data_IF_378389958430
#
_entry.id   IF_378389958430
#
_cell.length_a   1.000
_cell.length_b   1.000
_cell.length_c   1.000
_cell.angle_alpha   90.00
_cell.angle_beta   90.00
_cell.angle_gamma   90.00
#
_symmetry.space_group_name_H-M   'P 1'
#
loop_
_entity.id
_entity.type
_entity.pdbx_description
1 polymer ?
#
# COMPACT_ATOMS: atom_id res chain seq x y z
N UNK A 1 14.17 -3.32 -26.81
CA UNK A 1 13.48 -4.93 -27.24
C UNK A 1 13.38 -5.68 -26.15
N UNK A 2 12.28 -6.13 -25.79
CA UNK A 2 11.54 -6.63 -24.49
C UNK A 2 11.61 -8.10 -25.20
N UNK A 3 12.09 -9.50 -24.77
CA UNK A 3 11.86 -10.63 -25.32
C UNK A 3 10.69 -11.25 -24.42
N UNK A 4 10.06 -11.43 -25.84
CA UNK A 4 8.73 -12.28 -25.46
C UNK A 4 8.99 -13.54 -25.08
N UNK A 5 8.67 -13.68 -23.58
CA UNK A 5 8.72 -14.62 -22.92
C UNK A 5 7.82 -15.70 -22.86
N UNK A 6 6.81 -15.69 -23.54
CA UNK A 6 5.49 -16.51 -23.46
C UNK A 6 5.53 -17.77 -24.77
N UNK A 7 5.98 -18.03 -24.99
CA UNK A 7 5.95 -19.07 -26.25
C UNK A 7 5.62 -20.78 -25.48
N UNK A 8 5.04 -21.57 -25.09
CA UNK A 8 4.51 -22.82 -24.10
C UNK A 8 4.68 -22.93 -22.69
N UNK A 9 4.87 -21.68 -21.64
CA UNK A 9 4.27 -21.70 -20.43
C UNK A 9 3.61 -21.78 -19.94
N UNK A 10 2.43 -21.92 -18.97
CA UNK A 10 1.62 -21.45 -18.44
C UNK A 10 1.53 -20.48 -17.86
N UNK A 11 0.54 -19.20 -17.74
CA UNK A 11 0.24 -18.00 -17.41
C UNK A 11 0.15 -18.09 -15.86
N UNK A 12 1.21 -17.71 -15.39
CA UNK A 12 0.97 -17.44 -13.86
C UNK A 12 0.18 -16.56 -13.04
N UNK A 13 -0.02 -16.60 -11.90
CA UNK A 13 -0.82 -15.24 -10.96
C UNK A 13 0.61 -14.32 -10.74
N UNK A 14 1.56 -14.81 -10.32
CA UNK A 14 2.65 -13.70 -10.37
C UNK A 14 2.83 -12.71 -11.08
N UNK A 15 2.84 -13.52 -12.47
CA UNK A 15 3.48 -12.59 -14.03
C UNK A 15 1.82 -11.96 -14.40
N UNK A 16 0.87 -12.22 -14.28
CA UNK A 16 -0.27 -11.05 -14.24
C UNK A 16 -0.08 -10.18 -13.09
N UNK A 17 -0.52 -10.45 -11.74
CA UNK A 17 -0.09 -9.19 -11.13
C UNK A 17 1.52 -8.40 -11.16
N UNK A 18 2.29 -8.92 -11.85
CA UNK A 18 3.34 -7.98 -11.43
C UNK A 18 3.58 -7.43 -12.74
N UNK A 19 2.98 -7.60 -13.49
CA UNK A 19 2.50 -6.54 -15.24
C UNK A 19 1.40 -5.98 -14.95
N UNK A 20 0.51 -6.08 -14.12
CA UNK A 20 -0.79 -5.01 -13.97
C UNK A 20 -0.07 -3.91 -13.06
N UNK A 21 0.77 -4.47 -11.90
CA UNK A 21 1.79 -3.37 -11.26
C UNK A 21 2.66 -2.85 -12.05
N UNK A 22 2.78 -3.24 -12.66
CA UNK A 22 4.07 -2.24 -13.63
C UNK A 22 3.05 -1.46 -14.62
N UNK A 23 2.73 -1.76 -15.01
CA UNK A 23 0.99 -0.98 -15.85
C UNK A 23 0.71 -0.07 -14.75
N UNK A 24 0.01 -0.09 -13.60
CA UNK A 24 0.07 0.81 -13.38
C UNK A 24 0.53 1.86 -12.61
N UNK A 25 2.16 1.41 -12.65
CA UNK A 25 3.37 2.50 -12.25
C UNK A 25 3.55 2.95 -12.67
N UNK A 26 3.26 2.87 -14.31
CA UNK A 26 3.50 3.29 -15.98
C UNK A 26 2.87 4.51 -15.94
N UNK A 27 1.30 3.78 -15.89
CA UNK A 27 0.33 4.68 -16.30
C UNK A 27 -1.19 4.96 -15.67
N UNK A 28 -0.97 4.82 -14.63
CA UNK A 28 -1.67 4.69 -13.09
C UNK A 28 -3.33 4.37 -13.48
N UNK A 29 -3.68 4.21 -12.37
CA UNK A 29 -5.03 2.84 -12.46
C UNK A 29 -5.96 2.65 -13.80
N UNK A 30 -6.23 4.34 -14.26
CA UNK A 30 -7.60 4.39 -15.32
C UNK A 30 -6.17 3.92 -16.45
N UNK A 31 -5.48 3.99 -16.40
CA UNK A 31 -4.26 3.31 -17.70
C UNK A 31 -4.40 1.54 -17.97
N UNK A 32 -4.89 1.10 -16.71
CA UNK A 32 -4.94 -0.66 -16.42
C UNK A 32 -6.00 -0.91 -17.33
N UNK A 33 -6.06 -1.48 -18.59
CA UNK A 33 -7.42 -2.64 -18.75
C UNK A 33 -7.05 -4.15 -18.87
N UNK A 34 -7.94 -5.13 -19.17
CA UNK A 34 -7.54 -6.33 -18.91
C UNK A 34 -7.26 -6.37 -20.48
N UNK A 35 -7.81 -6.09 -21.34
CA UNK A 35 -7.39 -5.79 -22.81
C UNK A 35 -5.77 -5.56 -23.22
N UNK A 36 -5.46 -4.33 -22.52
CA UNK A 36 -4.02 -3.99 -22.21
C UNK A 36 -2.60 -4.93 -21.56
N UNK A 37 -3.36 -5.48 -19.91
CA UNK A 37 -2.61 -6.57 -19.72
C UNK A 37 -2.45 -7.56 -20.47
N UNK A 38 -3.45 -7.92 -21.12
CA UNK A 38 -3.13 -9.22 -22.11
C UNK A 38 -2.37 -9.20 -23.18
N UNK A 39 -2.47 -7.74 -24.01
CA UNK A 39 -1.49 -7.15 -24.88
C UNK A 39 0.21 -7.50 -24.38
N UNK A 40 0.49 -6.79 -22.98
CA UNK A 40 1.51 -7.13 -22.34
C UNK A 40 2.00 -7.65 -22.18
N UNK A 41 1.14 -8.98 -21.71
CA UNK A 41 1.68 -10.22 -21.80
C UNK A 41 1.59 -11.28 -22.43
N UNK A 42 0.91 -11.09 -23.93
CA UNK A 42 1.30 -11.55 -25.17
C UNK A 42 0.35 -13.15 -25.09
N UNK A 43 -1.03 -12.72 -24.40
CA UNK A 43 -1.81 -13.68 -24.32
C UNK A 43 -3.92 -13.52 -25.31
N UNK A 44 -4.39 -14.42 -25.19
CA UNK A 44 -5.80 -13.63 -25.08
C UNK A 44 -6.17 -13.48 -23.73
N UNK A 45 -7.09 -12.08 -24.16
CA UNK A 45 -7.77 -11.44 -23.06
C UNK A 45 -9.02 -12.55 -22.01
N UNK A 46 -9.20 -13.74 -22.54
CA UNK A 46 -9.90 -15.23 -22.33
C UNK A 46 -9.14 -15.61 -21.01
N UNK A 47 -8.20 -15.78 -21.63
CA UNK A 47 -7.05 -16.74 -20.37
C UNK A 47 -6.72 -15.84 -19.32
N UNK A 48 -6.62 -14.23 -19.26
CA UNK A 48 -7.11 -13.79 -18.08
C UNK A 48 -8.17 -13.58 -16.95
N UNK A 49 -9.55 -14.01 -17.38
CA UNK A 49 -10.33 -14.70 -16.91
C UNK A 49 -10.37 -15.59 -16.45
N UNK A 50 -9.46 -16.82 -16.70
CA UNK A 50 -9.39 -17.57 -15.88
C UNK A 50 -8.38 -17.69 -14.57
N UNK A 51 -8.19 -16.65 -14.57
CA UNK A 51 -7.18 -16.69 -13.49
C UNK A 51 -8.21 -15.19 -12.10
N UNK A 52 -8.70 -14.39 -12.93
CA UNK A 52 -9.18 -13.28 -12.26
C UNK A 52 -10.66 -12.40 -12.89
N UNK A 53 -11.21 -12.49 -12.05
CA UNK A 53 -13.16 -11.84 -12.57
C UNK A 53 -12.84 -10.67 -13.21
N UNK A 54 -12.54 -9.45 -13.05
CA UNK A 54 -12.68 -8.07 -13.21
C UNK A 54 -11.44 -7.39 -13.00
N UNK A 55 -11.27 -6.10 -13.23
CA UNK A 55 -9.87 -5.03 -13.04
C UNK A 55 -10.17 -5.01 -11.59
N UNK A 56 -11.24 -4.52 -10.94
CA UNK A 56 -11.58 -4.71 -8.91
C UNK A 56 -10.64 -5.94 -8.92
N UNK A 57 -10.74 -7.08 -8.77
CA UNK A 57 -10.49 -8.75 -8.46
C UNK A 57 -8.94 -8.31 -8.58
N UNK A 58 -8.52 -8.28 -9.62
CA UNK A 58 -7.40 -7.95 -10.14
C UNK A 58 -6.42 -7.09 -9.24
N UNK A 59 -7.11 -5.36 -9.14
CA UNK A 59 -6.40 -4.67 -8.40
C UNK A 59 -6.47 -5.07 -6.85
N UNK A 60 -7.29 -5.82 -6.62
CA UNK A 60 -7.06 -6.48 -4.74
C UNK A 60 -6.03 -7.27 -5.05
N UNK A 61 -5.65 -8.57 -5.56
CA UNK A 61 -4.16 -9.32 -5.73
C UNK A 61 -2.89 -8.27 -5.96
N UNK A 62 -3.11 -6.99 -7.15
CA UNK A 62 -2.33 -6.06 -7.21
C UNK A 62 -1.59 -5.57 -5.59
N UNK A 63 -2.91 -5.21 -4.78
CA UNK A 63 -2.76 -4.56 -3.23
C UNK A 63 -2.02 -5.47 -2.78
N UNK A 64 -2.22 -6.65 -2.79
CA UNK A 64 -2.07 -7.77 -1.69
C UNK A 64 -0.64 -8.24 -2.24
N UNK A 65 -0.03 -8.04 -3.01
CA UNK A 65 0.96 -7.99 -3.92
C UNK A 65 2.35 -7.02 -3.21
N UNK A 66 1.72 -5.47 -3.13
CA UNK A 66 2.38 -4.35 -2.48
C UNK A 66 2.53 -4.99 -1.15
N UNK A 67 0.99 -4.85 -0.47
CA UNK A 67 1.29 -5.43 0.95
C UNK A 67 2.11 -6.37 1.32
N UNK A 68 2.66 -7.47 0.75
CA UNK A 68 3.53 -8.54 0.96
C UNK A 68 4.69 -8.26 0.74
N UNK A 69 5.17 -7.00 0.31
CA UNK A 69 6.57 -6.50 -0.02
C UNK A 69 7.16 -5.14 0.75
N UNK A 70 5.69 -4.89 1.78
CA UNK A 70 5.96 -4.45 2.93
C UNK A 70 7.07 -4.82 4.13
N UNK A 71 8.06 -4.15 4.71
CA UNK A 71 9.03 -4.39 5.41
C UNK A 71 8.74 -4.24 6.25
N UNK A 72 7.90 -5.17 6.66
CA UNK A 72 7.00 -4.89 8.29
C UNK A 72 7.79 -5.27 9.59
N UNK A 73 7.90 -4.46 10.56
CA UNK A 73 9.03 -5.25 11.66
C UNK A 73 8.45 -5.71 12.56
N UNK A 74 9.11 -6.83 12.20
CA UNK A 74 9.40 -7.98 13.14
C UNK A 74 10.20 -7.95 14.84
N UNK A 75 9.97 -9.39 15.82
CA UNK A 75 11.04 -8.79 16.80
C UNK A 75 10.67 -7.94 18.12
N UNK A 76 11.26 -7.85 19.06
CA UNK A 76 11.28 -7.13 20.42
C UNK A 76 11.71 -5.90 20.36
N UNK A 77 11.89 -5.15 19.51
CA UNK A 77 12.13 -3.90 19.57
C UNK A 77 10.62 -3.07 20.06
N UNK A 78 11.12 -1.70 20.92
CA UNK A 78 9.84 -1.15 21.61
C UNK A 78 8.97 -0.38 20.37
N UNK A 79 7.86 -0.83 20.75
CA UNK A 79 6.54 -0.47 20.01
C UNK A 79 6.49 0.74 19.19
N UNK A 80 7.40 1.97 20.17
CA UNK A 80 7.46 3.10 19.59
C UNK A 80 8.44 2.97 18.12
N UNK A 81 9.46 2.14 18.18
CA UNK A 81 10.19 2.28 16.98
C UNK A 81 9.43 1.55 15.99
N UNK A 82 8.84 0.07 16.43
CA UNK A 82 8.04 -0.98 15.20
C UNK A 82 7.34 0.12 14.90
N UNK A 83 6.41 1.17 15.20
CA UNK A 83 5.26 1.97 14.60
C UNK A 83 6.34 3.04 13.69
N UNK A 84 7.12 3.65 13.95
CA UNK A 84 8.07 4.49 13.05
C UNK A 84 8.41 3.33 11.96
N UNK A 85 9.03 2.46 11.94
CA UNK A 85 9.26 1.41 11.05
C UNK A 85 8.30 1.20 10.23
N UNK A 86 7.50 1.12 10.99
CA UNK A 86 5.93 0.67 10.02
C UNK A 86 5.45 1.45 9.24
N UNK A 87 5.67 3.01 9.46
CA UNK A 87 4.88 3.96 9.32
C UNK A 87 5.90 4.85 7.80
N UNK A 88 7.67 4.15 8.04
CA UNK A 88 8.43 4.34 7.13
C UNK A 88 8.05 3.71 5.45
N UNK A 89 7.89 2.02 5.96
CA UNK A 89 8.33 1.34 4.92
C UNK A 89 6.62 1.55 4.51
N UNK A 90 5.36 2.06 4.96
CA UNK A 90 4.24 2.59 4.09
C UNK A 90 4.35 3.50 3.13
N UNK A 91 5.41 4.46 3.65
CA UNK A 91 5.41 6.09 2.99
C UNK A 91 6.39 5.41 1.36
N UNK A 92 7.52 4.28 1.93
CA UNK A 92 8.20 4.07 0.89
C UNK A 92 7.80 3.37 0.26
N UNK A 93 6.62 2.46 0.15
CA UNK A 93 5.65 1.62 -0.58
C UNK A 93 4.28 2.84 -1.53
N UNK A 94 4.46 3.60 -0.62
CA UNK A 94 3.39 4.72 -1.25
C UNK A 94 3.82 5.72 -2.74
N UNK A 95 5.59 5.82 -1.82
CA UNK A 95 6.34 6.81 -3.03
C UNK A 95 6.56 5.97 -4.44
N UNK A 96 6.39 4.33 -4.19
CA UNK A 96 7.07 3.46 -5.15
C UNK A 96 5.79 3.35 -5.91
N UNK A 97 4.64 3.39 -5.70
CA UNK A 97 3.23 3.17 -6.68
C UNK A 97 2.00 4.25 -5.98
N UNK A 98 2.71 5.41 -5.85
CA UNK A 98 1.90 6.84 -6.08
C UNK A 98 0.56 6.61 -6.42
N UNK A 99 0.04 5.82 -7.81
CA UNK A 99 -1.44 5.63 -8.42
C UNK A 99 -1.97 4.52 -7.76
N UNK A 100 -1.49 3.62 -7.54
CA UNK A 100 -1.84 1.92 -6.96
C UNK A 100 -2.61 2.83 -5.14
N UNK A 101 -1.32 3.44 -4.54
CA UNK A 101 -2.01 4.08 -2.83
C UNK A 101 -3.00 4.88 -3.06
N UNK A 102 -3.06 6.02 -3.72
CA UNK A 102 -4.32 6.75 -4.08
C UNK A 102 -5.68 6.51 -4.55
N UNK A 103 -5.22 5.50 -5.23
CA UNK A 103 -6.57 4.48 -5.62
C UNK A 103 -6.90 3.62 -4.54
N UNK A 104 -6.22 2.57 -3.76
CA UNK A 104 -6.98 1.88 -2.76
C UNK A 104 -7.40 2.96 -1.48
N UNK A 105 -6.92 4.26 -1.61
CA UNK A 105 -7.33 5.25 -0.12
C UNK A 105 -8.70 5.43 -0.58
N UNK A 106 -9.41 5.58 -1.88
CA UNK A 106 -10.49 6.01 -2.00
C UNK A 106 -11.62 5.01 -2.65
N UNK A 107 -10.91 3.67 -2.45
CA UNK A 107 -11.13 2.26 -2.94
C UNK A 107 -11.30 1.77 -1.93
N UNK A 108 -12.25 1.28 -0.86
CA UNK A 108 -11.83 0.61 0.42
C UNK A 108 -11.84 -1.12 -0.13
N UNK A 109 -12.84 -1.20 -1.00
CA UNK A 109 -13.18 -2.56 -1.68
C UNK A 109 -11.63 -3.09 -1.90
N UNK A 110 -10.82 -2.17 -2.41
CA UNK A 110 -9.50 -3.06 -3.34
C UNK A 110 -8.57 -3.21 -1.74
N UNK A 111 -8.59 -2.70 -0.78
CA UNK A 111 -7.37 -2.62 0.05
C UNK A 111 -7.53 -4.11 0.79
N UNK A 112 -8.82 -4.79 0.71
CA UNK A 112 -8.95 -5.71 1.37
C UNK A 112 -8.91 -6.13 3.14
N UNK A 113 -9.88 -6.65 3.71
CA UNK A 113 -9.98 -6.77 5.31
C UNK A 113 -8.83 -7.31 6.20
N UNK A 114 -8.01 -8.07 5.57
CA UNK A 114 -7.13 -8.93 7.07
C UNK A 114 -5.48 -9.27 6.43
N UNK A 115 -5.03 -7.73 6.61
CA UNK A 115 -3.87 -7.41 5.36
C UNK A 115 -2.66 -7.68 6.67
N UNK A 116 -1.59 -8.27 6.25
CA UNK A 116 -0.12 -8.52 7.27
C UNK A 116 0.07 -7.06 7.75
N UNK A 117 -0.02 -6.23 7.49
CA UNK A 117 0.12 -4.35 8.34
C UNK A 117 -1.33 -4.13 9.01
N UNK A 118 -2.69 -5.19 9.31
CA UNK A 118 -3.52 -4.61 10.42
C UNK A 118 -2.76 -5.40 11.26
N UNK A 119 -2.73 -7.15 10.78
CA UNK A 119 -2.12 -7.96 12.20
C UNK A 119 -0.71 -7.34 12.77
N UNK A 120 0.42 -6.56 12.06
CA UNK A 120 1.36 -6.03 12.24
C UNK A 120 1.29 -4.81 13.09
N UNK A 121 -0.06 -3.84 12.99
CA UNK A 121 -0.76 -2.91 13.86
C UNK A 121 -1.12 -3.32 15.19
N UNK A 122 -2.32 -4.29 14.87
CA UNK A 122 -2.54 -5.07 16.40
C UNK A 122 -1.32 -5.30 17.35
N UNK A 123 -0.35 -6.16 16.47
CA UNK A 123 0.74 -6.09 17.50
C UNK A 123 1.53 -5.15 18.28
N UNK A 124 1.45 -4.31 17.72
CA UNK A 124 2.36 -2.87 18.05
C UNK A 124 1.21 -2.35 18.86
N UNK A 125 0.07 -2.10 18.89
CA UNK A 125 -0.93 -1.70 19.79
C UNK A 125 -1.07 -2.73 21.31
N UNK A 126 -1.36 -3.80 21.22
CA UNK A 126 -0.85 -4.58 22.17
C UNK A 126 0.15 -4.13 23.12
N UNK A 127 1.29 -4.67 22.38
CA UNK A 127 2.89 -4.10 22.87
C UNK A 127 2.81 -2.78 23.46
N UNK A 128 1.67 -1.32 23.18
CA UNK A 128 1.54 0.09 23.62
C UNK A 128 1.18 -0.06 24.63
N UNK A 129 0.17 -1.24 25.16
CA UNK A 129 -0.82 -1.19 26.51
C UNK A 129 -2.12 -0.40 25.76
N UNK A 130 -2.76 -0.34 24.72
CA UNK A 130 -3.64 -0.13 24.22
C UNK A 130 -4.38 -1.30 24.55
N UNK A 131 -5.59 -0.88 25.01
CA UNK A 131 -7.25 -2.20 25.32
C UNK A 131 -7.62 -2.63 24.15
N UNK A 132 -7.81 -3.68 23.43
CA UNK A 132 -7.90 -4.55 22.81
C UNK A 132 -9.41 -3.72 22.15
N UNK A 133 -10.21 -3.43 23.31
CA UNK A 133 -11.51 -2.61 22.78
C UNK A 133 -11.22 -1.57 22.15
N UNK A 134 -10.20 -1.24 22.28
CA UNK A 134 -9.90 0.35 21.43
C UNK A 134 -9.15 0.25 20.12
N UNK A 135 -8.93 -0.86 19.90
CA UNK A 135 -7.59 -1.30 18.38
C UNK A 135 -8.37 -0.67 17.48
N UNK A 136 -10.02 -0.98 17.09
CA UNK A 136 -10.66 -0.24 15.88
C UNK A 136 -10.36 0.97 15.92
N UNK A 137 -10.60 1.83 16.73
CA UNK A 137 -10.31 3.18 17.13
C UNK A 137 -8.66 3.59 16.54
N UNK A 138 -8.28 3.11 17.52
CA UNK A 138 -6.76 3.09 17.30
C UNK A 138 -6.18 3.03 15.34
N UNK A 139 -6.53 1.89 14.92
CA UNK A 139 -6.23 1.52 14.24
C UNK A 139 -6.85 2.50 12.57
N UNK A 140 -7.97 2.70 12.57
CA UNK A 140 -8.77 3.87 11.97
C UNK A 140 -8.44 5.36 12.19
N UNK A 141 -7.76 5.51 13.37
CA UNK A 141 -7.18 7.04 13.56
C UNK A 141 -6.05 6.95 12.71
N UNK A 142 -4.87 5.62 13.45
CA UNK A 142 -3.64 5.61 12.95
C UNK A 142 -3.53 5.42 11.19
N UNK A 143 -4.73 5.21 10.22
CA UNK A 143 -4.94 4.83 9.05
C UNK A 143 -5.47 6.10 8.37
N UNK A 144 -6.10 6.85 9.24
CA UNK A 144 -6.45 8.49 8.76
C UNK A 144 -5.26 9.08 8.39
N UNK A 145 -4.43 9.31 9.94
CA UNK A 145 -3.77 10.28 9.96
C UNK A 145 -2.78 9.92 8.52
N UNK A 146 -2.40 8.51 8.67
CA UNK A 146 -0.83 7.91 7.33
C UNK A 146 -1.38 8.70 6.43
N UNK A 147 -2.90 8.24 5.67
CA UNK A 147 -3.72 8.61 4.51
C UNK A 147 -3.05 9.76 3.99
N UNK A 148 -3.48 10.55 5.25
CA UNK A 148 -4.28 12.06 5.09
C UNK A 148 -2.14 13.12 4.90
N UNK A 149 -1.16 12.48 5.50
CA UNK A 149 -0.11 12.62 5.21
C UNK A 149 0.48 12.29 3.67
N UNK A 150 -0.07 10.71 3.07
CA UNK A 150 0.52 10.52 2.53
C UNK A 150 0.14 10.76 1.06
N UNK A 151 -1.15 11.24 0.79
CA UNK A 151 -2.32 12.24 0.32
C UNK A 151 -1.80 13.70 0.01
N UNK A 152 -0.88 14.29 0.64
CA UNK A 152 -0.98 15.57 0.91
C UNK A 152 0.69 15.85 0.17
N UNK A 153 1.44 15.10 0.79
CA UNK A 153 2.87 14.64 0.28
C UNK A 153 2.91 14.23 -1.48
N UNK A 154 1.75 13.00 -1.72
CA UNK A 154 1.45 13.06 -3.11
C UNK A 154 1.14 13.97 -3.81
N UNK A 155 0.13 14.77 -3.61
CA UNK A 155 -0.69 15.61 -4.37
C UNK A 155 0.39 17.14 -4.72
N UNK A 156 1.66 17.24 -3.41
CA UNK A 156 1.87 18.59 -3.32
C UNK A 156 1.68 19.40 -2.42
N UNK A 157 0.31 18.82 -1.86
CA UNK A 157 -0.29 20.27 -0.83
C UNK A 157 0.16 20.29 0.51
N UNK A 158 1.40 19.56 1.15
CA UNK A 158 2.02 19.91 2.20
C UNK A 158 3.22 21.11 1.86
N UNK A 159 3.66 21.01 0.40
CA UNK A 159 4.39 21.90 0.26
C UNK A 159 4.21 22.79 -0.20
N UNK A 160 3.15 23.13 -0.28
CA UNK A 160 2.17 24.82 -0.39
C UNK A 160 1.76 25.21 0.50
N UNK A 161 2.00 24.37 1.95
CA UNK A 161 1.23 25.06 2.84
C UNK A 161 2.56 25.66 3.84
N UNK A 162 2.99 26.75 4.00
CA UNK A 162 3.93 27.56 4.82
C UNK A 162 5.48 28.15 4.78
N UNK A 163 5.85 27.38 3.16
CA UNK A 163 7.31 27.40 3.51
C UNK A 163 7.93 26.09 3.00
N UNK A 164 9.09 26.12 2.44
CA UNK A 164 10.11 24.78 2.00
C UNK A 164 10.33 23.79 3.51
N UNK A 165 9.73 23.12 3.86
CA UNK A 165 9.93 22.28 5.10
C UNK A 165 10.63 21.47 4.10
N UNK A 166 11.56 20.70 5.22
CA UNK A 166 12.07 19.41 4.98
C UNK A 166 11.45 18.29 5.00
N UNK A 167 10.61 17.37 3.99
CA UNK A 167 10.00 16.26 3.87
C UNK A 167 10.11 15.27 4.82
N UNK A 168 11.56 14.66 5.10
CA UNK A 168 11.87 14.03 6.20
C UNK A 168 11.80 14.38 7.57
N UNK A 169 11.93 15.52 8.25
CA UNK A 169 12.06 16.07 9.08
C UNK A 169 9.84 15.89 9.49
N UNK A 170 9.54 16.83 8.40
CA UNK A 170 8.15 16.80 8.67
C UNK A 170 7.47 15.67 8.46
N UNK A 171 7.51 14.02 7.95
CA UNK A 171 7.57 12.89 8.70
C UNK A 171 7.66 12.01 9.83
N UNK A 172 9.15 12.69 10.00
CA UNK A 172 9.34 12.54 11.26
C UNK A 172 8.80 13.14 12.37
N UNK A 173 8.35 14.42 12.28
CA UNK A 173 7.31 15.47 13.21
C UNK A 173 6.01 14.49 13.14
N UNK A 174 5.41 13.60 11.97
CA UNK A 174 3.87 13.18 11.97
C UNK A 174 4.07 11.91 12.84
N UNK A 175 5.01 11.11 12.78
CA UNK A 175 5.56 9.92 13.45
C UNK A 175 5.14 9.74 15.12
N UNK A 176 6.06 11.06 15.25
CA UNK A 176 6.28 11.46 16.80
C UNK A 176 5.00 11.78 17.18
N UNK A 177 3.86 12.77 16.73
CA UNK A 177 2.26 13.11 16.90
C UNK A 177 2.01 11.81 17.15
N UNK A 178 2.07 10.76 16.33
CA UNK A 178 1.56 8.97 15.96
C UNK A 178 1.68 8.45 16.97
N UNK A 179 3.23 8.09 17.53
CA UNK A 179 3.69 7.92 19.18
C UNK A 179 3.49 8.76 20.21
N UNK A 180 2.89 9.62 20.48
CA UNK A 180 2.78 10.20 21.47
C UNK A 180 1.34 10.27 21.38
N UNK A 181 0.54 9.90 20.16
CA UNK A 181 -1.44 9.90 20.36
C UNK A 181 -1.09 8.81 21.02
N UNK A 182 -0.48 7.52 20.62
CA UNK A 182 -0.71 6.23 21.26
C UNK A 182 -0.60 6.06 22.98
N UNK A 183 0.22 6.60 23.17
CA UNK A 183 0.94 6.85 25.07
C UNK A 183 -0.31 7.67 25.17
N UNK A 184 -1.55 8.29 24.95
CA UNK A 184 -2.54 8.43 25.72
C UNK A 184 -3.53 7.72 25.91
N UNK A 185 -3.58 6.87 25.03
CA UNK A 185 -4.81 5.60 24.95
C UNK A 185 -4.25 4.86 26.25
#
# INVERSE_FOLDING_TARGET
MAVSAHRGAPLTPDEIYSTALRLVDAGGVEGLSMRKLAVELDVNPMSLYHHVDNKTALLQRVCALVALQLDVPEGDAPWGEQLRALGYACRASARRHPSLWLYALSHPEVSGGDHLLWRALDRILSRAGVDEAEFVYARKTLFALLSGFILGETTGALNEQGGAADPEKTFEAFLNFAVAGLSAF
#
